data_IF_881403490615
#
_entry.id   IF_881403490615
#
_cell.length_a   1.000
_cell.length_b   1.000
_cell.length_c   1.000
_cell.angle_alpha   90.00
_cell.angle_beta   90.00
_cell.angle_gamma   90.00
#
_symmetry.space_group_name_H-M   'P 1'
#
loop_
_entity.id
_entity.type
_entity.pdbx_description
1 polymer ?
#
# COMPACT_ATOMS: atom_id res chain seq x y z
N UNK A 1 47.56 -24.42 67.55
CA UNK A 1 47.77 -23.20 67.96
C UNK A 1 49.20 -22.61 68.76
N UNK A 2 49.72 -21.91 68.16
CA UNK A 2 51.02 -21.23 68.22
C UNK A 2 50.68 -20.00 68.77
N UNK A 3 50.61 -19.58 69.99
CA UNK A 3 50.45 -18.11 70.44
C UNK A 3 51.71 -17.34 70.35
N UNK A 4 51.91 -16.54 69.39
CA UNK A 4 52.88 -15.92 69.15
C UNK A 4 53.16 -14.83 70.25
N UNK A 5 53.88 -15.02 70.84
CA UNK A 5 54.08 -14.32 72.58
C UNK A 5 53.93 -12.82 72.01
N UNK A 6 53.64 -11.29 72.95
CA UNK A 6 53.91 -9.93 72.50
C UNK A 6 55.27 -9.61 71.88
N UNK A 7 56.59 -10.26 72.83
CA UNK A 7 57.51 -9.79 72.09
C UNK A 7 57.75 -10.26 70.29
N UNK A 8 57.68 -11.50 70.34
CA UNK A 8 57.20 -11.86 68.94
C UNK A 8 56.20 -10.88 67.77
N UNK A 9 55.14 -11.03 67.94
CA UNK A 9 54.87 -9.91 67.16
C UNK A 9 55.44 -8.51 67.04
N UNK A 10 55.61 -7.89 68.30
CA UNK A 10 56.55 -6.56 68.28
C UNK A 10 57.72 -6.58 67.01
N UNK A 11 58.46 -7.65 67.41
CA UNK A 11 59.68 -7.98 66.61
C UNK A 11 59.37 -7.99 65.61
N UNK A 12 57.90 -9.26 64.57
CA UNK A 12 57.82 -9.37 63.59
C UNK A 12 56.94 -8.00 62.69
N UNK A 13 56.52 -7.09 63.57
CA UNK A 13 56.04 -5.37 62.79
C UNK A 13 57.43 -4.66 62.51
N UNK A 14 58.60 -5.06 63.73
CA UNK A 14 59.67 -3.87 63.16
C UNK A 14 60.38 -4.60 62.14
N UNK A 15 60.54 -5.61 62.22
CA UNK A 15 60.91 -6.16 60.52
C UNK A 15 59.90 -6.25 59.51
N UNK A 16 59.09 -5.77 59.63
CA UNK A 16 57.80 -5.55 58.64
C UNK A 16 58.16 -4.09 58.17
N UNK A 17 57.98 -3.15 59.66
CA UNK A 17 58.08 -1.87 58.52
C UNK A 17 59.90 -1.75 58.85
N UNK A 18 60.36 -2.39 58.78
CA UNK A 18 62.12 -1.77 58.38
C UNK A 18 62.03 -2.63 56.89
N UNK A 19 61.66 -3.46 56.51
CA UNK A 19 61.45 -3.63 55.50
C UNK A 19 60.85 -3.14 54.01
N UNK A 20 59.26 -2.55 54.87
CA UNK A 20 58.99 -1.93 53.80
C UNK A 20 59.43 -0.37 53.59
N UNK A 21 60.27 0.21 54.39
CA UNK A 21 60.97 1.49 54.86
C UNK A 21 62.35 0.97 53.73
N UNK A 22 62.66 0.10 53.67
CA UNK A 22 64.17 -0.24 52.68
C UNK A 22 63.40 -0.52 50.98
N UNK A 23 62.16 -1.15 51.28
CA UNK A 23 61.62 -1.33 50.07
C UNK A 23 61.85 0.42 49.51
N UNK A 24 60.49 1.17 50.24
CA UNK A 24 60.53 2.72 49.79
C UNK A 24 61.87 3.31 49.08
N UNK A 25 62.71 3.07 49.78
CA UNK A 25 64.41 3.48 49.46
C UNK A 25 64.76 2.93 48.11
N UNK A 26 64.81 1.32 48.08
CA UNK A 26 64.97 1.20 46.87
C UNK A 26 64.53 1.32 45.67
N UNK A 27 62.84 1.89 45.66
CA UNK A 27 62.39 2.34 44.84
C UNK A 27 62.39 3.89 44.64
N UNK A 28 63.23 4.78 45.29
CA UNK A 28 63.62 5.85 44.91
C UNK A 28 64.71 5.96 44.59
N UNK A 29 65.25 5.31 44.84
CA UNK A 29 66.83 5.39 43.98
C UNK A 29 67.24 4.57 42.58
N UNK A 30 65.62 4.59 42.13
CA UNK A 30 66.18 4.77 40.37
C UNK A 30 66.52 3.08 40.00
N UNK A 31 66.69 2.11 40.60
CA UNK A 31 67.37 1.09 40.55
C UNK A 31 66.52 -0.21 40.04
N UNK A 32 65.29 0.25 39.18
CA UNK A 32 64.86 -0.64 38.21
C UNK A 32 64.45 0.07 36.78
N UNK A 33 65.47 1.15 36.59
CA UNK A 33 65.53 1.72 34.93
C UNK A 33 65.79 0.51 34.11
N UNK A 34 66.82 -0.02 34.22
CA UNK A 34 66.96 -0.84 32.69
C UNK A 34 66.69 -2.45 32.39
N UNK A 35 65.68 -2.56 33.67
CA UNK A 35 64.73 -3.66 32.65
C UNK A 35 63.10 -2.92 31.91
N UNK A 36 62.72 -1.96 32.26
CA UNK A 36 61.88 -1.09 31.48
C UNK A 36 62.23 -0.91 30.34
N UNK A 37 63.86 -0.57 30.07
CA UNK A 37 64.52 -0.13 29.22
C UNK A 37 64.32 -1.35 28.18
N UNK A 38 64.56 -2.77 28.07
CA UNK A 38 64.77 -3.67 27.27
C UNK A 38 63.30 -4.50 26.85
N UNK A 39 62.07 -3.56 27.37
CA UNK A 39 60.89 -4.17 27.31
C UNK A 39 60.23 -3.24 26.04
N UNK A 40 60.86 -2.12 25.52
CA UNK A 40 60.29 -1.14 25.00
C UNK A 40 61.32 -1.39 23.30
N UNK A 41 61.89 -2.32 23.05
CA UNK A 41 63.03 -2.70 21.56
C UNK A 41 62.21 -3.93 21.08
N UNK A 42 61.16 -4.31 21.59
CA UNK A 42 60.09 -5.21 21.23
C UNK A 42 59.01 -4.76 20.80
N UNK A 43 58.60 -3.90 21.29
CA UNK A 43 57.14 -3.24 20.88
C UNK A 43 57.40 -2.50 19.59
N UNK A 44 57.98 -1.56 19.50
CA UNK A 44 58.06 -0.75 18.39
C UNK A 44 58.23 -1.04 16.81
N UNK A 45 58.09 -1.93 16.67
CA UNK A 45 57.92 -3.12 14.80
C UNK A 45 56.50 -2.94 15.48
N UNK A 46 55.84 -3.42 16.04
CA UNK A 46 54.41 -3.84 15.56
C UNK A 46 53.25 -2.29 15.90
N UNK A 47 53.90 -1.05 16.66
CA UNK A 47 53.32 0.38 16.94
C UNK A 47 53.39 1.37 15.37
N UNK A 48 54.09 0.61 14.28
CA UNK A 48 53.88 0.77 13.20
C UNK A 48 53.42 0.55 12.28
N UNK A 49 53.38 -0.93 12.29
CA UNK A 49 52.07 -1.92 11.57
C UNK A 49 50.62 -1.01 11.61
N UNK A 50 50.79 -0.85 13.18
CA UNK A 50 49.74 -0.64 13.73
C UNK A 50 49.42 1.01 13.12
N UNK A 51 50.30 1.56 13.05
CA UNK A 51 50.03 3.41 12.78
C UNK A 51 49.99 3.42 10.99
N UNK A 52 50.26 2.25 10.05
CA UNK A 52 50.06 2.50 8.62
C UNK A 52 48.34 2.01 8.96
N UNK A 53 47.36 1.24 9.75
CA UNK A 53 46.38 1.54 9.70
C UNK A 53 45.44 2.41 10.44
N UNK A 54 46.00 2.85 11.60
CA UNK A 54 45.84 3.96 12.09
C UNK A 54 45.99 5.23 11.53
N UNK A 55 46.92 5.72 10.44
CA UNK A 55 47.09 7.07 10.01
C UNK A 55 46.60 6.59 8.39
N UNK A 56 46.06 5.49 7.64
CA UNK A 56 45.65 5.53 6.76
C UNK A 56 44.01 6.95 7.42
N UNK A 57 44.64 8.02 6.39
CA UNK A 57 43.62 9.21 6.33
C UNK A 57 42.28 9.18 6.83
N UNK A 58 42.09 9.41 8.00
CA UNK A 58 41.33 9.49 8.90
C UNK A 58 40.29 10.73 8.75
N UNK A 59 39.51 10.43 7.89
CA UNK A 59 38.35 11.35 7.05
C UNK A 59 37.35 10.93 7.27
N UNK A 60 37.01 10.52 9.07
CA UNK A 60 35.84 9.75 9.17
C UNK A 60 34.11 10.69 8.85
N UNK A 61 34.87 11.97 8.28
CA UNK A 61 34.17 12.85 7.89
C UNK A 61 33.81 12.90 6.02
N UNK A 62 34.92 12.57 5.40
CA UNK A 62 34.69 12.41 4.27
C UNK A 62 33.85 11.10 4.08
N UNK A 63 34.10 9.55 5.07
CA UNK A 63 33.74 8.25 5.05
C UNK A 63 31.92 8.96 5.65
N UNK A 64 31.98 9.38 6.23
CA UNK A 64 30.36 9.90 6.78
C UNK A 64 29.80 11.10 5.74
N UNK A 65 30.39 11.79 4.83
CA UNK A 65 30.39 12.33 3.61
C UNK A 65 30.09 11.61 2.66
N UNK A 66 30.61 10.65 2.20
CA UNK A 66 30.39 9.40 1.00
C UNK A 66 29.40 9.11 1.38
N UNK A 67 29.24 8.52 2.74
CA UNK A 67 27.93 7.43 3.40
C UNK A 67 26.49 8.96 3.03
N UNK A 68 26.67 9.84 3.32
CA UNK A 68 25.64 10.43 3.42
C UNK A 68 25.56 10.60 1.88
N UNK A 69 26.46 11.02 0.57
CA UNK A 69 26.11 10.90 -0.54
C UNK A 69 25.16 9.75 -1.03
N UNK A 70 25.94 8.38 -1.21
CA UNK A 70 25.47 7.52 -1.66
C UNK A 70 24.15 7.14 -0.94
N UNK A 71 24.05 7.44 0.19
CA UNK A 71 22.59 7.71 0.95
C UNK A 71 21.61 8.43 -0.14
N UNK A 72 21.38 9.67 0.22
CA UNK A 72 21.23 10.56 -1.06
C UNK A 72 20.54 9.86 -2.46
N UNK A 73 22.08 9.80 -2.88
CA UNK A 73 21.89 9.51 -4.49
C UNK A 73 20.69 7.65 -4.30
N UNK A 74 20.88 7.07 -3.52
CA UNK A 74 20.28 5.75 -3.39
C UNK A 74 18.70 6.43 -3.48
N UNK A 75 18.45 6.86 -2.39
CA UNK A 75 16.85 7.66 -2.00
C UNK A 75 16.49 8.42 -3.05
N UNK A 76 17.15 9.68 -4.29
CA UNK A 76 16.89 9.90 -5.49
C UNK A 76 16.92 8.75 -6.40
N UNK A 77 17.55 7.76 -6.56
CA UNK A 77 17.29 6.88 -7.35
C UNK A 77 16.09 5.53 -6.95
N UNK A 78 16.03 5.39 -5.78
CA UNK A 78 14.21 5.05 -5.42
C UNK A 78 13.25 5.66 -5.75
N UNK A 79 13.61 7.59 -5.28
CA UNK A 79 12.40 8.15 -6.21
C UNK A 79 12.09 8.27 -7.71
N UNK A 80 13.43 8.06 -8.33
CA UNK A 80 13.28 8.03 -9.94
C UNK A 80 11.74 6.71 -10.28
N UNK A 81 12.95 5.29 -9.59
CA UNK A 81 11.89 4.38 -10.04
C UNK A 81 10.82 3.92 -9.54
N UNK A 82 10.72 4.48 -8.35
CA UNK A 82 8.87 4.91 -8.51
C UNK A 82 8.59 5.72 -8.83
N UNK A 83 8.80 6.42 -9.30
CA UNK A 83 7.91 7.80 -10.21
C UNK A 83 7.76 6.98 -11.87
N UNK A 84 9.18 5.73 -12.25
CA UNK A 84 8.93 5.29 -13.24
C UNK A 84 7.62 4.66 -13.44
N UNK A 85 7.56 3.78 -12.75
CA UNK A 85 6.68 2.37 -12.21
C UNK A 85 5.07 3.29 -12.09
N UNK A 86 5.33 4.41 -11.31
CA UNK A 86 3.73 5.32 -11.70
C UNK A 86 3.34 5.28 -13.00
N UNK A 87 4.23 6.08 -13.50
CA UNK A 87 4.06 6.43 -15.50
C UNK A 87 3.77 5.25 -16.00
N UNK A 88 4.50 4.33 -15.91
CA UNK A 88 4.35 3.15 -16.35
C UNK A 88 2.67 2.14 -16.49
N UNK A 89 2.57 2.29 -15.01
CA UNK A 89 0.92 2.19 -14.41
C UNK A 89 -0.11 2.52 -15.23
N UNK A 90 0.07 4.44 -15.15
CA UNK A 90 -0.70 5.15 -15.98
C UNK A 90 -0.64 4.69 -17.14
N UNK A 91 0.21 4.74 -18.01
CA UNK A 91 0.06 4.40 -19.45
C UNK A 91 -0.61 2.83 -19.80
N UNK A 92 -0.29 1.93 -19.09
CA UNK A 92 -1.04 0.44 -19.37
C UNK A 92 -2.54 0.94 -18.90
N UNK A 93 -2.77 1.82 -17.87
CA UNK A 93 -4.05 2.06 -17.66
C UNK A 93 -5.13 2.53 -18.88
N UNK A 94 -4.36 3.65 -19.55
CA UNK A 94 -4.65 4.70 -20.60
C UNK A 94 -4.76 3.90 -21.97
N UNK A 95 -3.91 2.34 -22.25
CA UNK A 95 -3.98 1.60 -23.13
C UNK A 95 -5.10 1.15 -22.89
N UNK A 96 -5.57 0.15 -21.79
CA UNK A 96 -6.96 -0.58 -21.82
C UNK A 96 -7.82 0.53 -21.83
N UNK A 97 -7.61 1.48 -21.93
CA UNK A 97 -9.10 2.57 -21.44
C UNK A 97 -9.37 2.92 -23.16
N UNK A 98 -8.47 2.78 -23.66
CA UNK A 98 -8.19 2.91 -25.39
C UNK A 98 -8.82 1.83 -26.58
N UNK A 99 -8.13 0.67 -25.94
CA UNK A 99 -8.66 -0.56 -26.29
C UNK A 99 -10.21 -0.92 -26.22
N UNK A 100 -10.60 -0.35 -24.96
CA UNK A 100 -12.47 -0.87 -24.31
C UNK A 100 -12.66 0.25 -25.35
N UNK A 101 -12.51 1.61 -25.65
CA UNK A 101 -13.44 2.09 -26.50
C UNK A 101 -12.89 1.77 -27.83
N UNK A 102 -12.12 1.46 -28.69
CA UNK A 102 -11.74 0.36 -29.89
C UNK A 102 -13.05 -0.89 -29.89
N UNK A 103 -13.22 -1.30 -28.91
CA UNK A 103 -14.05 -2.78 -29.12
C UNK A 103 -15.50 -2.52 -28.84
N UNK A 104 -15.68 -1.20 -28.50
CA UNK A 104 -17.75 -0.25 -28.20
C UNK A 104 -17.44 0.78 -28.83
N UNK A 105 -17.27 0.75 -30.67
CA UNK A 105 -17.36 1.99 -31.40
C UNK A 105 -18.80 2.58 -31.68
N UNK A 106 -19.58 2.19 -30.82
CA UNK A 106 -20.63 2.48 -31.02
C UNK A 106 -21.26 3.46 -29.30
N UNK A 107 -20.11 3.42 -28.85
CA UNK A 107 -19.80 4.09 -27.43
C UNK A 107 -19.25 5.21 -27.79
N UNK A 108 -20.25 6.57 -27.56
CA UNK A 108 -18.85 7.95 -26.88
C UNK A 108 -18.58 7.77 -25.46
N UNK A 109 -17.12 7.44 -25.41
CA UNK A 109 -16.39 7.65 -24.14
C UNK A 109 -15.73 9.16 -23.96
N UNK A 110 -16.26 9.60 -22.48
CA UNK A 110 -15.15 10.61 -22.27
C UNK A 110 -14.41 10.00 -21.03
N UNK A 111 -13.37 9.90 -21.06
CA UNK A 111 -12.40 9.42 -20.22
C UNK A 111 -12.10 10.33 -18.81
N UNK A 112 -12.13 10.46 -17.73
CA UNK A 112 -12.32 11.19 -16.72
C UNK A 112 -10.95 10.62 -15.98
N UNK A 113 -10.28 11.76 -14.64
CA UNK A 113 -9.67 11.19 -13.66
C UNK A 113 -10.31 11.35 -12.73
N UNK A 114 -10.06 10.78 -11.34
CA UNK A 114 -10.64 10.68 -10.41
C UNK A 114 -9.71 12.07 -9.36
N UNK A 115 -9.85 13.18 -9.27
CA UNK A 115 -9.27 14.21 -8.66
C UNK A 115 -10.36 13.92 -7.00
N UNK A 116 -11.04 13.19 -6.41
CA UNK A 116 -11.21 13.29 -5.11
C UNK A 116 -12.19 11.74 -4.54
N UNK A 117 -12.24 11.60 -3.85
CA UNK A 117 -12.77 10.41 -3.04
C UNK A 117 -13.29 10.72 -1.45
N UNK A 118 -14.36 10.24 -1.29
CA UNK A 118 -15.18 11.01 0.03
C UNK A 118 -14.04 10.44 0.78
N UNK A 119 -13.69 11.62 1.88
CA UNK A 119 -12.76 11.25 2.96
C UNK A 119 -13.42 10.37 3.90
N UNK A 120 -14.95 10.67 4.35
CA UNK A 120 -15.93 10.19 5.19
C UNK A 120 -16.03 8.83 5.37
N UNK A 121 -16.31 8.27 4.29
CA UNK A 121 -15.83 6.83 4.27
C UNK A 121 -17.85 5.83 4.17
N UNK A 122 -18.47 7.24 4.34
CA UNK A 122 -19.87 7.21 4.65
C UNK A 122 -20.62 6.66 3.31
N UNK A 123 -20.34 6.75 2.45
CA UNK A 123 -20.72 6.98 1.09
C UNK A 123 -19.43 6.77 0.32
N UNK A 124 -19.93 6.03 -0.77
CA UNK A 124 -18.91 5.15 -1.83
C UNK A 124 -19.04 6.37 -3.14
N UNK A 125 -18.70 7.09 -2.96
CA UNK A 125 -18.54 8.19 -4.01
C UNK A 125 -16.98 8.62 -4.37
N UNK A 126 -16.76 9.08 -6.29
CA UNK A 126 -15.72 9.31 -6.53
C UNK A 126 -15.88 11.23 -7.11
N UNK A 127 -14.99 11.86 -7.59
CA UNK A 127 -15.11 13.23 -8.13
C UNK A 127 -14.27 13.49 -9.30
N UNK A 128 -14.88 13.03 -10.11
CA UNK A 128 -14.08 13.36 -11.52
C UNK A 128 -13.42 14.94 -12.20
N UNK A 129 -12.94 14.65 -12.95
CA UNK A 129 -11.92 16.37 -13.50
C UNK A 129 -13.14 16.85 -14.70
N UNK A 130 -14.37 16.00 -15.22
CA UNK A 130 -14.82 16.49 -16.16
C UNK A 130 -17.00 16.52 -16.10
N UNK A 131 -17.27 17.18 -16.54
CA UNK A 131 -18.54 17.84 -16.19
C UNK A 131 -19.40 17.87 -17.56
N UNK A 132 -20.30 18.76 -17.12
CA UNK A 132 -21.48 19.04 -18.50
C UNK A 132 -20.87 19.95 -19.73
N UNK A 133 -19.48 20.08 -19.69
CA UNK A 133 -18.97 21.07 -20.74
C UNK A 133 -18.88 20.10 -21.32
N UNK A 134 -18.01 18.97 -20.84
CA UNK A 134 -17.47 17.29 -21.90
C UNK A 134 -19.01 16.87 -22.12
N UNK A 135 -19.75 17.21 -22.07
CA UNK A 135 -21.33 16.20 -22.26
C UNK A 135 -22.01 15.57 -21.25
N UNK A 136 -21.04 15.42 -20.46
CA UNK A 136 -21.60 14.77 -18.74
C UNK A 136 -23.11 15.04 -18.15
N UNK A 137 -24.05 13.84 -18.27
CA UNK A 137 -24.99 14.20 -17.35
C UNK A 137 -25.71 13.24 -16.77
N UNK A 138 -26.29 13.80 -15.52
CA UNK A 138 -26.49 12.44 -14.60
C UNK A 138 -27.71 11.20 -15.25
N UNK A 139 -27.11 10.40 -14.72
CA UNK A 139 -27.62 8.88 -14.91
C UNK A 139 -26.83 8.20 -16.01
N UNK A 140 -25.80 9.12 -16.41
CA UNK A 140 -25.09 8.27 -17.41
C UNK A 140 -23.89 7.01 -16.20
N UNK A 141 -23.55 5.79 -17.42
CA UNK A 141 -22.98 5.10 -17.19
C UNK A 141 -21.67 5.07 -16.45
N UNK A 142 -20.80 5.13 -15.56
CA UNK A 142 -19.47 5.06 -15.60
C UNK A 142 -18.72 3.38 -15.28
N UNK A 143 -17.55 2.87 -16.25
CA UNK A 143 -16.99 2.04 -16.54
C UNK A 143 -14.82 2.78 -16.33
N UNK A 144 -14.76 1.28 -16.18
CA UNK A 144 -13.48 1.00 -15.90
C UNK A 144 -12.60 0.26 -17.16
N UNK A 145 -11.73 -0.11 -17.86
CA UNK A 145 -11.46 -0.99 -18.98
C UNK A 145 -11.85 -2.50 -18.37
N UNK A 146 -12.27 -3.05 -17.16
CA UNK A 146 -12.75 -4.29 -16.59
C UNK A 146 -14.14 -4.59 -16.32
N UNK A 147 -14.99 -3.47 -15.76
CA UNK A 147 -16.44 -3.47 -15.75
C UNK A 147 -17.20 -1.90 -15.08
N UNK A 148 -17.90 -2.29 -14.94
CA UNK A 148 -19.01 -1.28 -14.63
C UNK A 148 -18.48 -0.72 -13.13
N UNK A 149 -18.45 0.42 -13.00
CA UNK A 149 -18.37 1.46 -11.89
C UNK A 149 -19.12 1.78 -11.31
N UNK A 150 -20.06 2.40 -11.93
CA UNK A 150 -21.13 3.06 -11.02
C UNK A 150 -22.08 4.48 -12.15
N UNK A 151 -22.73 5.10 -11.59
CA UNK A 151 -23.58 6.29 -12.10
C UNK A 151 -23.12 7.67 -11.88
N UNK A 152 -23.07 8.40 -12.59
CA UNK A 152 -22.78 9.89 -12.26
C UNK A 152 -24.46 10.33 -11.83
N UNK A 153 -24.27 10.72 -10.29
CA UNK A 153 -24.99 11.67 -9.71
C UNK A 153 -25.37 12.83 -9.65
N UNK A 154 -24.18 13.71 -9.65
CA UNK A 154 -24.72 15.13 -9.86
C UNK A 154 -23.26 15.50 -10.88
N UNK A 155 -23.86 16.84 -11.64
CA UNK A 155 -22.86 17.06 -12.47
C UNK A 155 -22.50 18.67 -12.51
N UNK A 156 -20.99 19.24 -12.30
CA UNK A 156 -20.89 20.40 -13.00
C UNK A 156 -20.59 20.76 -13.81
N UNK A 157 -20.38 22.06 -13.74
CA UNK A 157 -19.70 22.60 -14.99
C UNK A 157 -18.41 21.91 -15.70
N UNK A 158 -17.59 21.46 -14.93
CA UNK A 158 -16.05 21.06 -14.94
C UNK A 158 -15.47 20.07 -14.26
N UNK A 159 -17.01 18.77 -13.51
CA UNK A 159 -16.46 17.96 -12.18
C UNK A 159 -17.84 17.61 -12.50
N UNK A 160 -17.92 16.26 -11.65
CA UNK A 160 -19.04 15.38 -11.25
C UNK A 160 -18.75 14.40 -10.38
N UNK A 161 -19.60 14.17 -9.47
CA UNK A 161 -19.69 13.19 -8.75
C UNK A 161 -20.40 11.67 -9.52
N UNK A 162 -19.68 10.87 -8.86
CA UNK A 162 -20.14 9.17 -9.29
C UNK A 162 -20.36 8.59 -8.02
N UNK A 163 -21.37 8.00 -8.08
CA UNK A 163 -21.86 6.83 -7.13
C UNK A 163 -21.58 5.65 -7.49
N UNK A 164 -20.82 5.03 -6.77
CA UNK A 164 -20.20 3.92 -7.05
C UNK A 164 -21.08 2.51 -6.97
N UNK A 165 -20.99 1.89 -7.71
CA UNK A 165 -21.43 0.24 -7.69
C UNK A 165 -22.08 -0.62 -6.53
N UNK A 166 -20.99 -0.31 -5.93
CA UNK A 166 -20.59 -0.54 -4.27
C UNK A 166 -21.06 0.03 -3.26
N UNK A 167 -21.81 1.11 -3.44
CA UNK A 167 -22.36 2.08 -2.65
C UNK A 167 -23.64 1.34 -2.51
N UNK A 168 -24.16 1.59 -0.87
CA UNK A 168 -25.13 0.93 -0.39
C UNK A 168 -26.78 1.63 -0.90
N UNK A 169 -26.38 2.59 -1.08
CA UNK A 169 -27.54 3.55 -1.81
C UNK A 169 -27.79 3.21 -3.70
N UNK A 170 -26.79 2.56 -4.53
CA UNK A 170 -26.33 1.53 -5.69
C UNK A 170 -28.04 1.12 -5.89
N UNK A 171 -28.20 0.95 -7.20
CA UNK A 171 -29.12 -0.26 -7.75
C UNK A 171 -29.03 -0.28 -8.63
N UNK A 172 -28.41 -1.27 -10.05
CA UNK A 172 -28.51 -1.01 -11.40
C UNK A 172 -29.40 -3.00 -11.37
N UNK A 173 -30.06 -2.32 -12.90
CA UNK A 173 -30.97 -3.73 -13.26
C UNK A 173 -29.16 -4.59 -13.65
N UNK A 174 -29.39 -5.93 -13.47
CA UNK A 174 -28.52 -6.75 -13.47
C UNK A 174 -29.06 -8.05 -14.37
N UNK A 175 -28.30 -8.80 -14.68
CA UNK A 175 -28.28 -10.19 -14.74
C UNK A 175 -27.54 -11.10 -15.71
N UNK A 176 -27.77 -12.52 -15.14
CA UNK A 176 -26.96 -13.57 -15.13
C UNK A 176 -26.13 -13.73 -16.42
N UNK A 177 -25.73 -14.12 -17.19
CA UNK A 177 -25.59 -14.05 -18.78
C UNK A 177 -25.86 -16.01 -18.79
N UNK A 178 -25.61 -16.58 -18.03
CA UNK A 178 -26.32 -18.10 -17.68
C UNK A 178 -27.80 -18.37 -18.07
N UNK A 179 -28.88 -17.05 -17.67
CA UNK A 179 -29.94 -16.50 -17.39
C UNK A 179 -30.66 -16.03 -16.53
N UNK A 180 -31.73 -15.42 -15.99
CA UNK A 180 -32.26 -14.77 -14.86
C UNK A 180 -31.71 -12.96 -14.60
N UNK A 181 -33.08 -12.24 -14.84
CA UNK A 181 -32.63 -10.53 -14.08
C UNK A 181 -33.05 -10.56 -12.68
N UNK A 182 -32.43 -9.63 -12.36
CA UNK A 182 -32.35 -9.27 -10.69
C UNK A 182 -32.07 -8.06 -10.82
N UNK A 183 -31.71 -7.27 -9.36
CA UNK A 183 -31.23 -5.90 -8.76
C UNK A 183 -29.94 -6.17 -8.62
N UNK A 184 -28.85 -5.56 -8.66
CA UNK A 184 -27.96 -5.73 -8.30
C UNK A 184 -27.47 -4.33 -7.74
N UNK A 185 -27.30 -4.94 -6.17
CA UNK A 185 -27.46 -4.05 -4.79
C UNK A 185 -25.72 -3.29 -4.33
N UNK A 186 -25.37 -2.46 -3.83
CA UNK A 186 -23.84 -2.15 -3.40
C UNK A 186 -24.60 -2.29 -1.73
N UNK A 187 -22.79 -3.49 -1.17
CA UNK A 187 -23.45 -3.85 0.44
C UNK A 187 -22.11 -3.36 0.91
N UNK A 188 -21.33 -2.15 0.56
CA UNK A 188 -20.35 -2.03 1.53
C UNK A 188 -20.07 -1.81 2.79
N UNK A 189 -21.89 -1.30 3.50
CA UNK A 189 -21.22 -0.88 4.70
C UNK A 189 -21.69 -2.45 5.43
N UNK A 190 -22.19 -3.72 4.57
CA UNK A 190 -22.19 -4.40 5.34
C UNK A 190 -21.28 -5.35 4.84
N UNK A 191 -20.08 -4.97 4.93
CA UNK A 191 -18.52 -5.86 4.98
C UNK A 191 -18.82 -7.19 3.69
N UNK A 192 -19.80 -6.44 2.29
CA UNK A 192 -19.55 -7.19 1.35
C UNK A 192 -19.90 -5.79 0.83
N UNK A 193 -19.52 -7.07 -0.84
CA UNK A 193 -19.17 -5.77 -1.83
C UNK A 193 -20.35 -5.61 -2.59
N UNK A 194 -21.09 -6.34 -3.13
CA UNK A 194 -22.56 -6.47 -4.14
C UNK A 194 -23.07 -7.41 -4.19
N UNK A 195 -24.76 -7.58 -3.99
CA UNK A 195 -25.56 -8.82 -4.42
C UNK A 195 -26.36 -8.34 -5.71
N UNK A 196 -26.47 -9.73 -5.79
CA UNK A 196 -28.24 -9.58 -6.78
C UNK A 196 -29.04 -10.17 -6.37
N UNK A 197 -30.30 -9.49 -6.04
CA UNK A 197 -31.79 -9.59 -5.61
C UNK A 197 -32.94 -9.97 -6.71
N UNK A 198 -34.13 -10.21 -5.91
CA UNK A 198 -35.13 -10.81 -6.74
C UNK A 198 -34.90 -11.67 -8.16
N UNK A 199 -33.58 -12.42 -8.18
CA UNK A 199 -33.58 -13.42 -9.14
C UNK A 199 -34.69 -14.71 -8.80
N UNK A 200 -35.08 -15.27 -10.20
CA UNK A 200 -36.23 -16.60 -9.94
C UNK A 200 -35.25 -17.68 -8.94
N UNK A 201 -36.39 -17.89 -8.14
CA UNK A 201 -35.50 -19.14 -6.94
C UNK A 201 -35.83 -20.43 -7.83
N UNK A 202 -36.48 -20.55 -9.03
CA UNK A 202 -36.24 -22.17 -9.82
C UNK A 202 -34.80 -21.83 -10.50
N UNK A 203 -33.88 -20.64 -10.32
CA UNK A 203 -32.47 -20.79 -11.21
C UNK A 203 -31.45 -21.52 -10.18
N UNK A 204 -30.34 -22.24 -10.69
CA UNK A 204 -29.57 -23.02 -10.26
C UNK A 204 -27.71 -22.12 -10.90
N UNK A 205 -27.76 -21.27 -10.23
CA UNK A 205 -26.58 -20.29 -10.31
C UNK A 205 -25.39 -20.78 -10.13
N UNK A 206 -24.31 -20.62 -10.41
CA UNK A 206 -23.17 -21.12 -10.10
C UNK A 206 -22.33 -20.45 -10.03
N UNK A 207 -21.06 -21.13 -8.52
CA UNK A 207 -19.78 -20.06 -8.72
C UNK A 207 -19.10 -20.09 -9.69
N UNK A 208 -18.87 -18.71 -9.98
CA UNK A 208 -17.75 -17.99 -11.50
C UNK A 208 -18.72 -17.62 -12.24
N UNK A 209 -20.24 -17.54 -12.17
CA UNK A 209 -21.31 -17.46 -13.38
C UNK A 209 -21.05 -15.89 -13.68
N UNK A 210 -20.93 -15.43 -14.76
CA UNK A 210 -20.78 -14.05 -15.29
C UNK A 210 -22.24 -13.03 -14.56
N UNK A 211 -21.82 -11.71 -14.04
CA UNK A 211 -23.18 -10.85 -13.98
C UNK A 211 -22.80 -9.34 -14.81
N UNK A 212 -23.73 -9.44 -15.58
CA UNK A 212 -23.58 -8.29 -16.49
C UNK A 212 -25.06 -6.89 -16.00
N UNK A 213 -24.86 -5.73 -16.42
CA UNK A 213 -25.92 -4.96 -16.33
C UNK A 213 -27.53 -5.65 -17.62
N UNK A 214 -28.64 -5.18 -17.10
CA UNK A 214 -29.70 -6.12 -17.76
C UNK A 214 -30.27 -4.36 -18.62
N UNK A 215 -30.93 -4.80 -19.69
CA UNK A 215 -31.57 -4.05 -20.73
C UNK A 215 -32.28 -2.57 -19.74
N UNK A 216 -32.32 -1.81 -19.85
CA UNK A 216 -33.14 -0.20 -19.10
C UNK A 216 -34.85 -0.43 -19.69
N UNK A 217 -34.85 -1.63 -20.29
CA UNK A 217 -36.42 -1.86 -20.58
C UNK A 217 -37.36 -2.41 -19.58
N UNK A 218 -36.67 -3.19 -18.73
CA UNK A 218 -36.93 -3.72 -17.68
C UNK A 218 -36.88 -3.16 -16.44
N UNK A 219 -36.30 -1.94 -16.34
CA UNK A 219 -36.17 -1.40 -15.29
C UNK A 219 -35.63 0.71 -15.37
N UNK A 220 -37.39 1.28 -15.57
CA UNK A 220 -37.34 2.86 -15.32
C UNK A 220 -36.37 3.69 -14.94
N UNK A 221 -35.61 3.02 -13.46
CA UNK A 221 -34.30 3.39 -12.77
C UNK A 221 -32.79 3.89 -13.50
N UNK A 222 -32.91 2.88 -14.63
CA UNK A 222 -31.32 2.83 -15.08
C UNK A 222 -31.68 3.06 -16.62
N UNK A 223 -32.02 4.08 -16.85
CA UNK A 223 -32.83 5.19 -18.54
C UNK A 223 -31.08 4.70 -19.07
N UNK A 224 -30.04 4.86 -18.65
CA UNK A 224 -29.09 5.52 -19.40
C UNK A 224 -27.39 4.85 -19.16
N UNK A 225 -28.22 3.50 -18.31
CA UNK A 225 -27.22 2.32 -18.29
C UNK A 225 -27.22 1.29 -19.77
N UNK A 226 -26.20 1.03 -20.42
CA UNK A 226 -26.45 0.08 -21.09
C UNK A 226 -26.52 -1.08 -21.14
N UNK A 227 -26.92 -1.92 -21.54
CA UNK A 227 -27.01 -2.66 -21.21
C UNK A 227 -25.60 -3.93 -21.30
N UNK A 228 -25.05 -5.16 -20.71
CA UNK A 228 -24.02 -6.01 -20.98
C UNK A 228 -22.66 -5.81 -20.51
N UNK A 229 -22.72 -4.78 -19.53
CA UNK A 229 -21.69 -4.44 -19.05
C UNK A 229 -21.44 -4.96 -17.81
N UNK A 230 -20.00 -5.70 -17.76
CA UNK A 230 -19.79 -7.09 -16.87
C UNK A 230 -19.32 -5.69 -15.42
N UNK A 231 -20.11 -6.62 -14.69
CA UNK A 231 -20.13 -6.17 -13.27
C UNK A 231 -19.33 -7.14 -12.70
N UNK A 232 -19.55 -8.16 -12.68
CA UNK A 232 -18.98 -9.47 -11.94
C UNK A 232 -18.94 -10.85 -12.15
N UNK A 233 -18.51 -11.79 -10.73
CA UNK A 233 -19.52 -12.82 -10.91
C UNK A 233 -19.68 -13.52 -9.57
N UNK A 234 -20.63 -13.86 -9.57
CA UNK A 234 -20.63 -14.89 -8.58
C UNK A 234 -20.23 -15.70 -7.44
N UNK A 235 -20.09 -15.81 -6.09
CA UNK A 235 -19.66 -16.33 -5.40
C UNK A 235 -20.27 -16.60 -4.01
N UNK A 236 -19.83 -17.82 -3.61
CA UNK A 236 -20.43 -18.51 -2.96
C UNK A 236 -21.71 -19.38 -2.91
N UNK A 237 -22.52 -19.55 -2.25
CA UNK A 237 -23.91 -20.41 -2.56
C UNK A 237 -25.64 -19.50 -2.46
N UNK A 238 -26.21 -19.06 -3.56
CA UNK A 238 -27.06 -18.25 -3.45
C UNK A 238 -27.95 -19.29 -1.97
N UNK A 239 -28.52 -17.79 -1.51
CA UNK A 239 -29.48 -16.90 -0.41
C UNK A 239 -30.84 -17.89 -1.18
N UNK A 240 -31.32 -18.48 -0.30
CA UNK A 240 -33.43 -18.26 -0.34
C UNK A 240 -33.68 -17.09 0.39
N UNK A 241 -34.32 -16.03 -0.04
CA UNK A 241 -34.95 -14.84 0.07
C UNK A 241 -36.46 -15.97 0.31
N UNK A 242 -36.99 -15.85 1.72
CA UNK A 242 -38.21 -16.42 2.03
C UNK A 242 -39.54 -15.75 1.69
N UNK A 243 -39.08 -14.46 1.88
CA UNK A 243 -40.55 -13.21 1.86
C UNK A 243 -40.65 -13.13 0.66
N UNK A 244 -39.59 -12.58 -0.23
CA UNK A 244 -39.79 -12.49 -1.47
C UNK A 244 -39.89 -13.02 -2.60
N UNK A 245 -40.25 -14.53 -2.28
CA UNK A 245 -39.82 -15.56 -3.23
C UNK A 245 -38.75 -16.20 -4.39
N UNK A 246 -37.20 -15.55 -3.94
CA UNK A 246 -36.61 -15.01 -4.78
C UNK A 246 -35.19 -16.06 -4.34
N UNK A 247 -33.93 -15.38 -5.11
CA UNK A 247 -32.33 -15.74 -4.77
C UNK A 247 -32.00 -14.46 -4.97
N UNK A 248 -31.26 -14.43 -3.21
CA UNK A 248 -29.99 -13.57 -2.83
C UNK A 248 -28.36 -14.34 -3.57
N UNK A 249 -27.96 -13.29 -4.39
CA UNK A 249 -26.43 -13.91 -4.40
C UNK A 249 -25.66 -12.83 -4.34
N UNK A 250 -24.31 -13.12 -4.02
CA UNK A 250 -23.00 -12.69 -3.24
C UNK A 250 -22.30 -12.32 -5.16
N UNK A 251 -22.19 -10.82 -5.24
CA UNK A 251 -20.99 -10.90 -6.51
C UNK A 251 -20.15 -10.33 -5.68
N UNK A 252 -18.81 -11.01 -6.72
CA UNK A 252 -17.17 -10.44 -6.56
C UNK A 252 -17.32 -9.13 -7.63
N UNK A 253 -17.39 -8.38 -7.70
CA UNK A 253 -17.23 -7.10 -8.54
C UNK A 253 -15.58 -6.85 -9.32
N UNK A 254 -15.69 -6.79 -10.45
CA UNK A 254 -14.72 -7.02 -11.48
C UNK A 254 -13.68 -5.84 -11.27
N UNK A 255 -14.09 -4.64 -11.21
CA UNK A 255 -14.19 -3.27 -11.11
C UNK A 255 -13.02 -3.48 -9.71
N UNK A 256 -12.14 -2.44 -9.44
CA UNK A 256 -11.35 -2.56 -8.34
C UNK A 256 -11.24 -0.94 -7.83
N UNK A 257 -12.47 -0.93 -7.25
CA UNK A 257 -13.07 0.58 -6.83
C UNK A 257 -12.03 1.50 -6.02
N UNK A 258 -11.04 0.43 -5.03
CA UNK A 258 -9.84 1.43 -4.40
C UNK A 258 -8.98 1.73 -4.72
N UNK A 259 -8.85 1.46 -6.16
CA UNK A 259 -7.44 1.60 -7.21
C UNK A 259 -7.64 2.68 -8.42
N UNK A 260 -9.22 3.10 -8.83
CA UNK A 260 -9.32 3.92 -9.48
C UNK A 260 -9.32 5.10 -9.81
N UNK A 261 -8.14 5.57 -10.66
CA UNK A 261 -7.58 6.49 -11.07
C UNK A 261 -8.24 7.71 -12.15
N UNK A 262 -8.61 6.58 -13.27
CA UNK A 262 -9.36 6.99 -14.73
C UNK A 262 -10.83 6.55 -14.99
N UNK A 263 -11.66 6.90 -15.29
CA UNK A 263 -12.59 6.51 -15.96
C UNK A 263 -13.18 6.82 -17.29
N UNK A 264 -13.92 5.79 -17.60
CA UNK A 264 -14.74 6.36 -18.78
C UNK A 264 -16.29 6.45 -18.71
N UNK A 265 -17.06 7.37 -19.22
CA UNK A 265 -18.77 7.52 -18.65
C UNK A 265 -18.97 7.60 -20.36
N UNK A 266 -20.01 6.65 -20.43
CA UNK A 266 -20.53 6.07 -21.40
C UNK A 266 -21.59 7.69 -21.64
N UNK A 267 -21.59 8.17 -22.51
CA UNK A 267 -21.84 9.75 -23.29
C UNK A 267 -23.11 8.55 -24.32
N UNK A 268 -24.64 8.81 -23.78
CA UNK A 268 -25.66 8.24 -24.94
C UNK A 268 -25.60 10.05 -25.42
N UNK A 269 -25.54 9.60 -27.00
CA UNK A 269 -26.28 10.84 -27.90
C UNK A 269 -27.57 10.93 -27.79
N UNK A 270 -27.91 11.73 -27.67
CA UNK A 270 -29.64 12.34 -27.93
C UNK A 270 -30.11 12.39 -28.89
N UNK A 271 -30.55 11.29 -29.28
CA UNK A 271 -31.59 10.78 -30.77
C UNK A 271 -32.77 12.42 -31.11
#
# INVERSE_FOLDING_TARGET
MTSLTVRQTLTLIVLFVASSSFFIVLDNANVLDPVKTGLLDVVQPISRGLREVADGPTNNSDLARQLREAEAERDSLQATVIAQDILLAETEQLRAQVAFQDSHPDWELVTAQVVNRDPSGNQKIIVVDKGSSDGIREGMAVVDPNAYVGIVTKVEENSAVITLAIDDTHQVGAQLVAGGEGIAYGMWQEGRRMELRHVDRDLEPQEGDYIVTADAQSDARSSLVPPDLPIGRVIGVPEQDLINDSLIIEIYPYSRFDELKVVSIIVVADE
#
